data_IF_822322723122
#
_entry.id   IF_822322723122
#
_cell.length_a   1.000
_cell.length_b   1.000
_cell.length_c   1.000
_cell.angle_alpha   90.00
_cell.angle_beta   90.00
_cell.angle_gamma   90.00
#
_symmetry.space_group_name_H-M   'P 1'
#
loop_
_entity.id
_entity.type
_entity.pdbx_description
1 polymer ?
#
# COMPACT_ATOMS: atom_id res chain seq x y z
N UNK A 1 2.17 -7.73 -12.97
CA UNK A 1 1.83 -6.51 -13.44
C UNK A 1 1.04 -6.57 -14.44
N UNK A 2 -0.13 -5.80 -14.58
CA UNK A 2 -1.55 -5.85 -15.38
C UNK A 2 -1.52 -4.24 -16.27
N UNK A 3 -2.31 -4.11 -17.07
CA UNK A 3 -2.22 -2.95 -18.18
C UNK A 3 -2.57 -1.75 -17.01
N UNK A 4 -3.87 -2.09 -15.77
CA UNK A 4 -4.19 -1.29 -15.07
C UNK A 4 -3.46 -0.37 -14.12
N UNK A 5 -1.77 -1.46 -14.01
CA UNK A 5 -1.04 -0.77 -13.20
C UNK A 5 -0.47 -1.45 -11.77
N UNK A 6 -0.41 -1.45 -10.96
CA UNK A 6 -0.32 -2.06 -9.78
C UNK A 6 -1.41 -1.60 -8.69
N UNK A 7 -1.59 -2.52 -7.48
CA UNK A 7 -2.80 -2.41 -6.59
C UNK A 7 -2.20 -2.70 -5.51
N UNK A 8 -2.41 -2.22 -3.87
CA UNK A 8 -2.06 -2.29 -2.89
C UNK A 8 -3.40 -2.54 -2.40
N UNK A 9 -3.22 -4.56 -1.68
CA UNK A 9 -4.22 -4.63 -0.67
C UNK A 9 -3.62 -4.80 0.10
N UNK A 10 -4.60 -4.48 1.84
CA UNK A 10 -3.99 -4.29 2.86
C UNK A 10 -4.75 -5.86 3.49
N UNK A 11 -4.27 -7.18 3.88
CA UNK A 11 -5.02 -8.34 4.04
C UNK A 11 -4.84 -8.46 5.77
N UNK A 12 -5.27 -7.27 6.19
CA UNK A 12 -5.70 -7.31 7.31
C UNK A 12 -4.62 -7.64 8.41
N UNK A 13 -3.35 -6.79 7.99
CA UNK A 13 -2.19 -6.97 8.33
C UNK A 13 -2.36 -6.27 10.15
N UNK A 14 -1.05 -6.73 11.19
CA UNK A 14 -1.68 -6.84 12.23
C UNK A 14 -1.46 -5.13 12.67
N UNK A 15 -0.42 -4.38 12.31
CA UNK A 15 -0.04 -3.38 12.02
C UNK A 15 -0.62 -2.42 11.25
N UNK A 16 -1.30 -2.54 10.36
CA UNK A 16 -1.54 -1.87 9.30
C UNK A 16 -1.30 -2.02 7.93
N UNK A 17 -1.52 -1.25 7.17
CA UNK A 17 -0.47 -0.39 5.82
C UNK A 17 -1.03 0.73 5.59
N UNK A 18 0.22 1.81 5.34
CA UNK A 18 0.03 2.82 5.14
C UNK A 18 0.24 3.65 3.81
N UNK A 19 -0.67 4.28 3.07
CA UNK A 19 -0.34 4.50 2.07
C UNK A 19 0.30 6.45 2.20
N UNK A 20 1.45 6.46 1.70
CA UNK A 20 1.17 7.87 1.96
C UNK A 20 0.94 8.65 3.21
N UNK A 21 1.12 7.82 4.13
CA UNK A 21 0.50 8.47 5.69
C UNK A 21 -0.75 7.76 6.42
N UNK A 22 -1.29 7.56 5.57
CA UNK A 22 -3.01 7.02 5.48
C UNK A 22 -3.17 5.58 5.38
N UNK A 23 -3.69 5.06 6.71
CA UNK A 23 -4.31 3.74 6.89
C UNK A 23 -5.08 3.35 5.63
N UNK A 24 -4.48 2.49 5.61
CA UNK A 24 -5.83 1.57 4.97
C UNK A 24 -6.51 0.99 5.77
N UNK A 25 -7.67 0.70 5.31
CA UNK A 25 -8.74 -0.16 5.92
C UNK A 25 -8.13 -2.00 5.28
N UNK A 26 -8.88 -3.23 6.46
CA UNK A 26 -8.66 -3.83 6.08
C UNK A 26 -8.98 -4.74 4.64
N UNK A 27 -8.35 -5.24 4.18
CA UNK A 27 -9.28 -5.88 2.44
C UNK A 27 -9.19 -4.50 1.48
N UNK A 28 -8.82 -3.21 2.12
CA UNK A 28 -9.31 -2.39 1.05
C UNK A 28 -7.84 -2.01 0.43
N UNK A 29 -8.26 -1.96 -1.01
CA UNK A 29 -7.88 -2.16 -2.44
C UNK A 29 -7.37 -0.51 -2.85
N UNK A 30 -6.10 -0.24 -2.83
CA UNK A 30 -5.45 0.98 -3.47
C UNK A 30 -4.57 1.10 -4.60
N UNK A 31 -4.92 1.75 -5.82
CA UNK A 31 -3.96 1.63 -6.63
C UNK A 31 -2.95 2.49 -6.86
N UNK A 32 -1.52 1.58 -6.81
CA UNK A 32 -0.06 2.54 -6.58
C UNK A 32 -0.05 3.01 -7.99
N UNK A 33 0.56 4.56 -7.68
CA UNK A 33 1.47 5.26 -7.92
C UNK A 33 2.77 5.71 -8.22
N UNK A 34 3.25 6.16 -8.84
CA UNK A 34 4.95 6.29 -8.56
C UNK A 34 5.18 6.97 -7.89
N UNK A 35 5.97 7.11 -6.67
CA UNK A 35 6.78 7.87 -5.73
C UNK A 35 6.03 7.70 -4.71
N UNK A 36 4.68 6.48 -4.57
CA UNK A 36 3.56 6.12 -3.14
C UNK A 36 4.54 6.29 -2.58
N UNK A 37 4.88 6.11 -1.19
CA UNK A 37 5.24 5.62 -0.18
C UNK A 37 4.51 5.00 0.85
N UNK A 38 4.69 3.34 0.87
CA UNK A 38 4.27 2.07 1.36
C UNK A 38 4.55 2.01 3.21
N UNK A 39 3.88 1.99 4.08
CA UNK A 39 4.66 1.57 5.16
C UNK A 39 3.89 0.08 5.54
N UNK A 40 4.50 -0.78 5.91
CA UNK A 40 4.37 -1.90 6.80
C UNK A 40 4.96 -2.37 7.75
N UNK A 41 4.05 -2.33 9.10
CA UNK A 41 4.90 -2.67 10.11
C UNK A 41 6.08 -1.53 10.72
N UNK A 42 7.34 -1.63 10.36
CA UNK A 42 8.60 -0.76 10.52
C UNK A 42 9.31 -0.75 8.97
N UNK A 43 9.00 -1.60 8.25
CA UNK A 43 9.19 -1.60 6.67
C UNK A 43 8.60 -0.29 5.77
N UNK A 44 9.10 0.36 4.98
CA UNK A 44 9.34 1.17 4.27
C UNK A 44 9.24 1.19 2.99
N UNK A 45 8.44 1.04 1.99
CA UNK A 45 8.60 1.11 0.79
C UNK A 45 8.52 1.95 -0.57
N UNK A 46 9.36 2.66 -1.41
CA UNK A 46 9.38 3.79 -2.15
C UNK A 46 8.49 2.85 -3.32
N UNK A 47 7.32 3.27 -4.07
CA UNK A 47 7.38 2.75 -5.19
C UNK A 47 7.53 3.15 -6.22
N UNK A 48 7.99 2.84 -7.10
CA UNK A 48 8.89 3.42 -8.54
C UNK A 48 8.55 3.36 -9.69
#
# INVERSE_FOLDING_TARGET
KTENGFFLEDLNSTNGTFKNGVKMQPYEKRKLETKDEIRVGKTIFLFR
#
